data_IF_159534520234
#
_entry.id   IF_159534520234
#
_cell.length_a   1.000
_cell.length_b   1.000
_cell.length_c   1.000
_cell.angle_alpha   90.00
_cell.angle_beta   90.00
_cell.angle_gamma   90.00
#
_symmetry.space_group_name_H-M   'P 1'
#
loop_
_entity.id
_entity.type
_entity.pdbx_description
1 polymer ?
#
# COMPACT_ATOMS: atom_id res chain seq x y z
N UNK A 1 -8.36 -58.98 -4.83
CA UNK A 1 -7.36 -58.05 -5.10
C UNK A 1 -5.86 -57.64 -4.22
N UNK A 2 -5.83 -57.91 -3.14
CA UNK A 2 -5.02 -57.35 -2.16
C UNK A 2 -4.00 -58.11 -2.05
N UNK A 3 -3.71 -59.97 -2.80
CA UNK A 3 -2.87 -60.55 -2.71
C UNK A 3 -1.46 -60.94 -3.57
N UNK A 4 -1.78 -59.36 -4.84
CA UNK A 4 -0.45 -59.01 -5.05
C UNK A 4 0.28 -58.36 -4.83
N UNK A 5 0.07 -57.47 -3.77
CA UNK A 5 0.89 -56.19 -3.33
C UNK A 5 1.60 -57.11 -2.17
N UNK A 6 1.16 -58.06 -1.38
CA UNK A 6 1.93 -58.88 -0.28
C UNK A 6 3.08 -59.71 -0.73
N UNK A 7 3.36 -59.95 -2.02
CA UNK A 7 4.26 -60.87 -2.32
C UNK A 7 5.33 -59.79 -3.81
N UNK A 8 5.28 -58.44 -3.44
CA UNK A 8 6.29 -58.07 -4.18
C UNK A 8 7.53 -57.17 -3.18
N UNK A 9 7.41 -57.43 -2.19
CA UNK A 9 8.90 -56.98 -0.70
C UNK A 9 9.20 -58.21 -0.36
N UNK A 10 9.05 -59.60 -1.39
CA UNK A 10 9.97 -60.70 -0.47
C UNK A 10 11.07 -60.24 -1.17
N UNK A 11 12.49 -60.66 0.10
CA UNK A 11 13.27 -60.59 -0.14
C UNK A 11 14.47 -61.38 -1.25
N UNK A 12 13.68 -62.24 -1.53
CA UNK A 12 13.70 -63.49 -2.17
C UNK A 12 13.85 -63.40 -3.44
N UNK A 13 13.19 -62.20 -4.13
CA UNK A 13 12.80 -61.92 -5.33
C UNK A 13 13.33 -60.94 -6.28
N UNK A 14 14.32 -60.16 -5.54
CA UNK A 14 15.35 -58.76 -5.75
C UNK A 14 15.87 -59.30 -7.06
N UNK A 15 15.94 -58.87 -8.18
CA UNK A 15 16.38 -59.32 -9.34
C UNK A 15 17.51 -58.11 -10.36
N UNK A 16 17.49 -57.21 -9.60
CA UNK A 16 18.46 -55.82 -10.52
C UNK A 16 18.85 -54.79 -9.55
N UNK A 17 19.52 -53.91 -9.66
CA UNK A 17 20.12 -52.98 -8.80
C UNK A 17 20.63 -51.27 -9.57
N UNK A 18 19.69 -50.57 -8.78
CA UNK A 18 19.97 -49.49 -9.07
C UNK A 18 21.26 -48.77 -8.25
N UNK A 19 22.23 -48.33 -8.91
CA UNK A 19 23.49 -47.74 -8.48
C UNK A 19 23.13 -46.12 -8.38
N UNK A 20 24.10 -45.73 -7.21
CA UNK A 20 23.85 -43.91 -7.06
C UNK A 20 24.51 -43.86 -6.32
N UNK A 21 26.16 -43.09 -6.76
CA UNK A 21 27.24 -42.80 -6.23
C UNK A 21 27.24 -43.79 -4.92
N UNK A 22 27.97 -44.32 -3.95
CA UNK A 22 28.02 -44.65 -2.86
C UNK A 22 27.11 -45.86 -2.47
N UNK A 23 25.65 -45.65 -2.99
CA UNK A 23 24.51 -46.61 -2.46
C UNK A 23 23.37 -47.72 -3.34
N UNK A 24 23.76 -48.46 -3.25
CA UNK A 24 23.15 -49.19 -3.72
C UNK A 24 21.83 -49.57 -3.51
N UNK A 25 20.44 -49.58 -4.19
CA UNK A 25 19.19 -50.00 -4.10
C UNK A 25 18.77 -51.35 -4.95
N UNK A 26 18.77 -52.31 -4.29
CA UNK A 26 17.98 -53.70 -4.96
C UNK A 26 16.88 -53.43 -4.79
N UNK A 27 15.84 -53.71 -6.09
CA UNK A 27 14.82 -53.44 -6.54
C UNK A 27 14.70 -54.70 -7.66
N UNK A 28 13.21 -55.15 -7.66
CA UNK A 28 12.45 -56.09 -8.36
C UNK A 28 12.03 -55.12 -9.91
N UNK A 29 13.06 -55.68 -10.97
CA UNK A 29 12.88 -55.14 -12.07
C UNK A 29 11.48 -55.06 -12.50
N UNK A 30 10.54 -56.12 -12.51
CA UNK A 30 9.14 -56.07 -12.90
C UNK A 30 8.47 -55.42 -12.91
N UNK A 31 8.56 -54.30 -11.53
CA UNK A 31 7.91 -53.29 -10.45
C UNK A 31 8.30 -51.99 -11.38
N UNK A 32 9.66 -52.19 -11.23
CA UNK A 32 9.99 -50.77 -12.07
C UNK A 32 10.15 -50.28 -13.17
N UNK A 33 10.42 -51.35 -13.98
CA UNK A 33 10.15 -51.64 -15.58
C UNK A 33 8.51 -51.11 -16.00
N UNK A 34 7.71 -51.54 -15.25
CA UNK A 34 6.13 -51.42 -15.28
C UNK A 34 5.69 -49.63 -15.26
N UNK A 35 6.51 -49.32 -14.53
CA UNK A 35 5.77 -48.04 -13.76
C UNK A 35 6.94 -47.18 -14.32
N UNK A 36 8.41 -47.34 -15.20
CA UNK A 36 8.92 -46.45 -15.44
C UNK A 36 9.31 -46.34 -17.17
N UNK A 37 9.02 -46.07 -17.94
CA UNK A 37 10.20 -46.48 -19.51
C UNK A 37 11.24 -46.12 -19.50
N UNK A 38 12.08 -45.29 -19.30
CA UNK A 38 13.25 -44.81 -19.15
C UNK A 38 14.28 -45.75 -18.64
N UNK A 39 13.62 -45.89 -17.19
CA UNK A 39 14.51 -47.58 -16.59
C UNK A 39 14.75 -48.77 -17.05
N UNK A 40 13.76 -49.06 -17.74
CA UNK A 40 13.08 -50.19 -18.75
C UNK A 40 14.04 -49.95 -19.90
N UNK A 41 14.13 -48.85 -20.20
CA UNK A 41 15.17 -48.80 -21.95
C UNK A 41 16.32 -49.08 -20.79
N UNK A 42 16.98 -48.71 -19.82
CA UNK A 42 17.94 -48.74 -19.27
C UNK A 42 18.49 -50.15 -19.06
N UNK A 43 17.10 -51.12 -18.38
CA UNK A 43 17.42 -52.13 -18.26
C UNK A 43 17.68 -52.80 -19.27
N UNK A 44 17.02 -52.86 -20.29
CA UNK A 44 17.11 -53.79 -21.91
C UNK A 44 18.44 -53.25 -22.56
N UNK A 45 18.77 -52.38 -22.40
CA UNK A 45 20.20 -52.21 -22.85
C UNK A 45 21.26 -52.62 -22.04
N UNK A 46 21.13 -52.68 -21.01
CA UNK A 46 22.13 -53.06 -19.78
C UNK A 46 21.91 -54.45 -20.14
N UNK A 47 21.13 -55.64 -20.83
CA UNK A 47 21.21 -57.07 -20.56
C UNK A 47 22.01 -57.13 -21.86
N UNK A 48 22.21 -56.76 -22.30
CA UNK A 48 23.50 -56.71 -23.54
C UNK A 48 24.50 -57.44 -23.57
N UNK A 49 24.65 -57.09 -21.97
CA UNK A 49 26.30 -57.85 -21.37
C UNK A 49 26.34 -58.82 -20.93
N UNK A 50 27.04 -59.41 -20.78
CA UNK A 50 26.44 -60.86 -19.93
C UNK A 50 28.15 -60.63 -18.71
N UNK A 51 27.02 -60.23 -17.33
CA UNK A 51 27.17 -60.26 -16.42
C UNK A 51 26.10 -59.05 -15.22
N UNK A 52 26.26 -59.18 -13.79
CA UNK A 52 25.42 -58.55 -12.90
C UNK A 52 24.98 -57.25 -13.60
N UNK A 53 23.44 -57.24 -13.41
CA UNK A 53 22.17 -56.25 -14.20
C UNK A 53 22.20 -55.20 -13.39
N UNK A 54 23.22 -54.26 -13.23
CA UNK A 54 23.34 -52.95 -12.49
C UNK A 54 23.21 -51.70 -13.39
N UNK A 55 21.93 -50.95 -13.14
CA UNK A 55 22.48 -49.07 -13.35
C UNK A 55 22.85 -48.06 -12.81
N UNK A 56 23.66 -47.56 -13.27
CA UNK A 56 23.60 -46.38 -12.44
C UNK A 56 23.00 -44.71 -12.52
N UNK A 57 22.66 -44.33 -11.49
CA UNK A 57 21.90 -43.26 -11.97
C UNK A 57 22.23 -41.99 -10.66
N UNK A 58 23.08 -41.33 -11.75
CA UNK A 58 23.98 -40.56 -10.61
C UNK A 58 23.91 -39.05 -11.27
N UNK A 59 22.85 -38.40 -11.99
CA UNK A 59 22.36 -36.95 -12.35
C UNK A 59 21.38 -36.64 -10.81
N UNK A 60 20.75 -37.14 -9.89
CA UNK A 60 20.08 -36.91 -8.95
C UNK A 60 20.72 -37.33 -7.74
N UNK A 61 20.28 -36.82 -6.61
CA UNK A 61 20.87 -37.44 -5.36
C UNK A 61 19.96 -38.66 -4.81
N UNK A 62 20.75 -39.42 -3.51
CA UNK A 62 20.71 -40.68 -3.40
C UNK A 62 19.10 -40.43 -2.54
N UNK A 63 18.76 -39.21 -2.17
CA UNK A 63 17.35 -39.26 -1.74
C UNK A 63 16.14 -38.79 -2.49
N UNK A 64 16.74 -38.10 -3.68
CA UNK A 64 15.58 -37.97 -4.68
C UNK A 64 15.28 -39.33 -5.73
N UNK A 65 16.28 -40.48 -5.81
CA UNK A 65 16.17 -41.78 -6.14
C UNK A 65 15.33 -42.82 -5.00
N UNK A 66 15.56 -42.31 -3.83
CA UNK A 66 14.96 -43.24 -3.13
C UNK A 66 13.56 -42.72 -2.45
N UNK A 67 12.78 -41.62 -2.84
CA UNK A 67 11.97 -41.08 -2.50
C UNK A 67 10.87 -41.58 -3.93
N UNK A 68 11.67 -41.63 -5.52
CA UNK A 68 11.31 -42.06 -6.05
C UNK A 68 10.88 -43.60 -6.30
N UNK A 69 11.71 -44.05 -5.91
CA UNK A 69 11.36 -45.52 -5.18
C UNK A 69 10.11 -46.22 -4.73
N UNK A 70 10.21 -44.99 -3.54
CA UNK A 70 9.07 -44.95 -2.25
C UNK A 70 7.37 -44.75 -3.84
N UNK A 71 8.05 -44.18 -4.51
CA UNK A 71 6.43 -43.92 -5.05
C UNK A 71 5.88 -44.96 -6.39
N UNK A 72 7.49 -45.40 -6.95
CA UNK A 72 6.84 -46.71 -7.64
C UNK A 72 6.48 -48.07 -6.54
N UNK A 73 6.55 -48.38 -5.34
CA UNK A 73 6.23 -49.22 -4.81
C UNK A 73 4.64 -48.82 -3.81
N UNK A 74 4.78 -47.53 -3.50
CA UNK A 74 3.36 -46.95 -2.64
C UNK A 74 2.45 -46.41 -3.45
N UNK A 75 3.06 -46.01 -4.55
CA UNK A 75 1.93 -44.80 -5.05
C UNK A 75 2.31 -43.34 -4.66
N UNK A 76 2.71 -43.30 -3.50
CA UNK A 76 3.12 -42.11 -2.34
C UNK A 76 4.44 -41.93 -2.33
N UNK A 77 5.20 -40.92 -1.85
CA UNK A 77 6.13 -40.46 -1.34
C UNK A 77 5.74 -39.63 -0.17
N UNK A 78 6.82 -39.47 0.98
CA UNK A 78 6.31 -38.46 2.17
C UNK A 78 7.92 -37.69 2.50
N UNK A 79 8.23 -36.63 3.22
CA UNK A 79 9.12 -35.76 3.38
C UNK A 79 9.09 -35.88 5.00
N UNK A 80 7.87 -36.15 5.60
CA UNK A 80 8.11 -36.50 7.48
C UNK A 80 8.13 -37.34 7.98
N UNK A 81 8.73 -38.38 7.44
CA UNK A 81 9.28 -39.53 7.93
C UNK A 81 8.01 -40.42 8.52
N UNK A 82 7.87 -41.67 7.93
CA UNK A 82 6.70 -42.93 8.43
C UNK A 82 6.85 -43.51 9.40
N UNK A 83 5.08 -43.60 9.71
CA UNK A 83 5.56 -44.68 10.97
C UNK A 83 5.69 -46.37 10.76
N UNK A 84 6.40 -46.72 11.97
CA UNK A 84 6.61 -48.70 11.67
C UNK A 84 5.58 -49.58 11.80
N UNK A 85 5.85 -50.93 10.93
CA UNK A 85 5.42 -51.97 10.77
C UNK A 85 6.60 -52.77 11.70
N UNK A 86 5.75 -53.89 12.23
CA UNK A 86 6.68 -54.86 13.66
C UNK A 86 8.12 -54.90 13.22
N UNK A 87 8.89 -55.43 14.34
CA UNK A 87 10.13 -55.52 14.71
C UNK A 87 10.09 -57.22 15.31
N UNK A 88 10.49 -58.66 14.49
CA UNK A 88 11.29 -59.59 15.70
C UNK A 88 13.14 -59.51 15.14
N UNK A 89 13.47 -59.31 16.20
CA UNK A 89 14.79 -58.93 16.20
C UNK A 89 14.90 -60.20 16.92
N UNK A 90 16.45 -61.13 16.26
CA UNK A 90 17.29 -62.10 17.67
C UNK A 90 19.09 -61.49 17.58
N UNK A 91 19.48 -61.95 18.27
CA UNK A 91 20.79 -61.55 19.18
C UNK A 91 21.86 -61.96 18.49
N UNK A 92 23.25 -61.56 19.38
CA UNK A 92 24.08 -61.56 19.26
C UNK A 92 25.21 -62.79 19.11
N UNK A 93 25.80 -63.49 18.72
CA UNK A 93 26.90 -64.75 18.93
C UNK A 93 27.71 -64.77 17.70
N UNK A 94 29.27 -64.22 16.98
CA UNK A 94 30.80 -64.84 18.28
C UNK A 94 30.95 -65.47 16.64
N UNK A 95 32.83 -65.82 17.00
CA UNK A 95 33.42 -65.73 15.65
C UNK A 95 33.91 -67.13 15.95
N UNK A 96 33.97 -67.67 14.21
CA UNK A 96 34.79 -68.73 14.00
C UNK A 96 35.30 -68.61 12.69
N UNK A 97 36.89 -68.20 12.73
CA UNK A 97 37.82 -68.36 11.04
C UNK A 97 37.84 -69.63 10.80
N UNK A 98 37.59 -70.23 9.64
CA UNK A 98 38.19 -71.08 9.24
C UNK A 98 39.17 -70.40 7.35
N UNK A 99 40.67 -71.04 7.43
CA UNK A 99 41.52 -70.67 6.79
C UNK A 99 41.35 -71.72 5.42
N UNK A 100 41.24 -71.05 4.15
CA UNK A 100 41.48 -72.26 2.85
C UNK A 100 42.68 -71.31 1.87
N UNK A 101 43.82 -71.67 1.65
CA UNK A 101 44.89 -71.68 1.22
C UNK A 101 44.88 -72.41 -0.51
N UNK A 102 45.12 -71.84 -1.45
CA UNK A 102 45.47 -71.92 -2.83
C UNK A 102 46.60 -71.64 -3.61
N UNK A 103 47.16 -72.47 -4.65
CA UNK A 103 48.08 -72.05 -5.39
C UNK A 103 48.59 -71.58 -6.08
N UNK A 104 49.43 -70.36 -5.74
CA UNK A 104 50.62 -69.53 -6.10
C UNK A 104 50.95 -68.07 -4.73
N UNK A 105 51.62 -68.56 -4.53
CA UNK A 105 52.31 -68.10 -3.17
C UNK A 105 52.13 -66.41 -3.39
N UNK A 106 51.38 -65.48 -3.55
CA UNK A 106 51.62 -64.26 -3.51
C UNK A 106 49.69 -63.46 -2.43
N UNK A 107 50.12 -62.65 -1.59
CA UNK A 107 49.23 -62.26 -0.66
C UNK A 107 48.32 -60.93 -1.58
N UNK A 108 47.20 -61.61 -1.59
CA UNK A 108 46.51 -60.12 -2.47
C UNK A 108 45.31 -60.27 -1.45
N UNK A 109 44.72 -59.40 -0.78
CA UNK A 109 44.01 -58.94 0.40
C UNK A 109 42.44 -58.62 -0.77
N UNK A 110 41.84 -60.08 -0.57
CA UNK A 110 40.13 -59.89 -0.97
C UNK A 110 39.51 -59.21 -0.42
N UNK A 111 38.25 -58.30 -0.48
CA UNK A 111 37.57 -58.35 0.10
C UNK A 111 36.39 -59.13 -0.29
N UNK A 112 36.49 -60.51 0.33
CA UNK A 112 35.16 -60.78 0.18
C UNK A 112 33.32 -60.16 -0.14
N UNK A 113 32.96 -60.64 -0.49
CA UNK A 113 31.70 -60.03 -0.73
C UNK A 113 30.41 -59.70 0.44
N UNK A 114 30.83 -59.71 1.50
CA UNK A 114 30.53 -59.40 2.53
C UNK A 114 29.70 -58.09 2.35
N UNK A 115 29.18 -57.22 1.41
CA UNK A 115 28.30 -56.06 1.29
C UNK A 115 27.14 -56.74 2.08
N UNK A 116 26.95 -56.02 3.41
CA UNK A 116 25.79 -56.00 3.88
C UNK A 116 24.45 -55.57 2.81
N UNK A 117 23.84 -56.73 2.82
CA UNK A 117 22.60 -57.03 2.05
C UNK A 117 21.07 -55.94 2.48
N UNK A 118 21.06 -55.03 1.99
CA UNK A 118 20.08 -54.28 1.95
C UNK A 118 18.93 -54.93 1.12
N UNK A 119 18.25 -55.56 1.90
CA UNK A 119 16.90 -56.07 1.27
C UNK A 119 16.32 -54.44 1.57
N UNK A 120 15.63 -54.75 0.46
CA UNK A 120 14.60 -53.12 1.47
C UNK A 120 13.73 -53.20 2.40
N UNK A 121 14.65 -53.29 3.46
CA UNK A 121 13.52 -53.23 4.65
C UNK A 121 13.18 -51.85 5.56
N UNK A 122 11.77 -51.37 4.88
CA UNK A 122 11.69 -50.07 5.39
C UNK A 122 12.38 -48.88 5.97
N UNK A 123 12.00 -48.30 5.59
CA UNK A 123 12.60 -46.29 5.90
C UNK A 123 13.71 -46.02 7.29
N UNK A 124 14.66 -45.73 7.17
CA UNK A 124 15.35 -45.31 7.98
C UNK A 124 14.96 -43.18 7.83
N UNK A 125 15.19 -42.90 9.04
CA UNK A 125 14.68 -41.52 9.20
C UNK A 125 16.06 -40.63 8.48
N UNK A 126 16.00 -40.19 7.30
CA UNK A 126 17.27 -39.26 6.58
C UNK A 126 16.23 -37.59 6.53
N UNK A 127 16.66 -36.58 7.50
CA UNK A 127 16.30 -35.50 7.06
C UNK A 127 17.02 -34.60 6.07
N UNK A 128 16.77 -34.77 4.99
CA UNK A 128 17.19 -33.35 4.17
C UNK A 128 17.64 -32.49 4.63
N UNK A 129 18.32 -31.63 4.27
CA UNK A 129 18.50 -30.03 4.81
C UNK A 129 17.79 -28.94 4.10
N UNK A 130 17.63 -29.84 2.63
CA UNK A 130 17.00 -29.19 1.74
C UNK A 130 15.36 -28.89 2.08
N UNK A 131 14.82 -27.56 1.95
CA UNK A 131 13.53 -27.31 1.83
C UNK A 131 12.44 -28.43 1.12
N UNK A 132 11.23 -28.37 1.63
CA UNK A 132 10.45 -29.78 1.14
C UNK A 132 10.24 -29.22 -0.58
N UNK A 133 9.83 -28.10 -0.91
CA UNK A 133 9.65 -27.47 -2.14
C UNK A 133 10.59 -28.01 -2.94
N UNK A 134 11.97 -27.80 -2.72
CA UNK A 134 12.86 -28.23 -3.41
C UNK A 134 13.48 -29.71 -3.87
N UNK A 135 12.43 -30.58 -2.92
CA UNK A 135 12.48 -31.92 -3.20
C UNK A 135 11.60 -32.63 -3.87
N UNK A 136 10.18 -31.97 -3.64
CA UNK A 136 8.83 -32.04 -4.90
C UNK A 136 9.36 -31.27 -6.31
N UNK A 137 10.66 -30.58 -6.61
CA UNK A 137 11.12 -30.15 -8.02
C UNK A 137 11.63 -31.54 -8.25
N UNK A 138 12.85 -31.81 -8.10
CA UNK A 138 13.64 -32.89 -8.12
C UNK A 138 12.76 -34.05 -8.14
N UNK A 139 11.80 -34.48 -7.72
CA UNK A 139 10.91 -35.66 -7.95
C UNK A 139 10.05 -35.19 -9.22
N UNK A 140 9.88 -34.39 -9.18
CA UNK A 140 8.79 -33.66 -10.62
C UNK A 140 9.92 -34.04 -11.87
N UNK A 141 11.37 -33.44 -11.82
CA UNK A 141 12.41 -33.51 -12.90
C UNK A 141 12.96 -35.08 -12.99
N UNK A 142 13.03 -35.56 -12.13
CA UNK A 142 13.14 -37.07 -12.66
C UNK A 142 12.48 -38.12 -12.91
N UNK A 143 10.96 -37.56 -12.26
CA UNK A 143 9.52 -38.22 -12.83
C UNK A 143 9.62 -37.84 -14.29
N UNK A 144 9.70 -36.69 -14.68
CA UNK A 144 9.80 -36.14 -16.63
C UNK A 144 11.05 -37.54 -16.84
N UNK A 145 12.04 -37.31 -16.42
CA UNK A 145 13.34 -38.03 -17.27
C UNK A 145 13.26 -38.87 -17.14
N UNK A 146 12.97 -40.36 -16.29
CA UNK A 146 12.95 -41.33 -16.61
C UNK A 146 11.19 -42.04 -16.85
N UNK A 147 10.88 -41.21 -17.04
CA UNK A 147 9.08 -41.30 -17.77
C UNK A 147 8.71 -41.88 -16.47
N UNK A 148 8.50 -41.72 -15.53
CA UNK A 148 7.63 -42.50 -14.30
C UNK A 148 6.38 -42.24 -13.92
N UNK A 149 5.59 -42.85 -14.51
CA UNK A 149 3.94 -42.53 -14.79
C UNK A 149 3.46 -42.25 -13.42
N UNK A 150 2.77 -40.59 -13.41
CA UNK A 150 2.27 -39.75 -12.52
C UNK A 150 2.96 -39.61 -11.28
N UNK A 151 4.32 -40.09 -11.51
CA UNK A 151 5.14 -39.12 -10.31
C UNK A 151 5.42 -37.55 -10.33
N UNK A 152 5.23 -37.42 -11.23
CA UNK A 152 5.77 -35.39 -11.53
C UNK A 152 4.31 -35.08 -11.83
N UNK A 153 3.10 -35.37 -11.97
CA UNK A 153 1.78 -34.22 -11.41
C UNK A 153 1.63 -34.64 -10.27
N UNK A 154 2.10 -35.36 -9.09
CA UNK A 154 2.39 -35.69 -7.80
C UNK A 154 2.95 -34.76 -6.82
N UNK A 155 4.06 -34.43 -7.70
CA UNK A 155 5.38 -33.71 -7.48
C UNK A 155 4.60 -32.56 -7.18
N UNK A 156 4.10 -31.95 -8.49
CA UNK A 156 3.72 -30.43 -9.02
C UNK A 156 2.30 -30.15 -8.12
N UNK A 157 1.78 -31.41 -7.73
CA UNK A 157 0.44 -31.36 -6.49
C UNK A 157 0.71 -30.96 -5.07
N UNK A 158 2.04 -31.71 -5.07
CA UNK A 158 2.33 -31.20 -3.59
C UNK A 158 3.37 -30.13 -2.85
N UNK A 159 3.53 -29.29 -4.37
CA UNK A 159 4.12 -28.24 -4.52
C UNK A 159 3.21 -26.69 -4.64
N UNK A 160 1.95 -27.08 -4.44
CA UNK A 160 1.16 -25.99 -4.79
C UNK A 160 0.89 -25.14 -3.18
N UNK A 161 1.93 -25.59 -2.37
CA UNK A 161 1.35 -24.64 -1.49
C UNK A 161 2.74 -23.68 -1.15
N UNK A 162 2.15 -22.29 -1.87
CA UNK A 162 3.59 -21.74 -2.05
C UNK A 162 3.61 -20.76 -1.06
N UNK A 163 3.10 -20.72 0.18
CA UNK A 163 3.05 -20.05 1.26
C UNK A 163 3.93 -20.70 2.29
N UNK A 164 4.41 -21.35 2.14
CA UNK A 164 5.36 -22.77 2.68
C UNK A 164 7.13 -22.30 2.58
N UNK A 165 7.34 -21.74 1.16
CA UNK A 165 8.55 -21.40 0.50
C UNK A 165 9.06 -20.24 0.55
N UNK A 166 8.12 -19.20 0.43
CA UNK A 166 7.78 -17.41 0.39
C UNK A 166 8.34 -17.42 1.53
N UNK A 167 7.83 -17.84 2.96
CA UNK A 167 7.73 -16.89 3.91
C UNK A 167 9.05 -17.45 5.05
N UNK A 168 9.92 -18.52 4.29
CA UNK A 168 10.64 -18.99 4.74
C UNK A 168 12.35 -18.46 4.44
N UNK A 169 12.23 -17.49 3.47
CA UNK A 169 13.04 -16.78 2.79
C UNK A 169 13.72 -17.73 1.74
N UNK A 170 13.40 -18.45 1.65
CA UNK A 170 14.05 -20.33 0.59
C UNK A 170 13.79 -19.66 -0.80
N UNK A 171 13.10 -18.76 -1.20
CA UNK A 171 12.31 -18.89 -2.29
C UNK A 171 13.12 -18.51 -3.63
N UNK A 172 14.60 -18.09 -3.68
CA UNK A 172 15.50 -17.99 -4.58
C UNK A 172 16.00 -19.21 -4.52
N UNK A 173 16.32 -20.05 -3.67
CA UNK A 173 16.70 -21.43 -4.18
C UNK A 173 15.96 -22.92 -4.41
N UNK A 174 14.72 -21.91 -4.11
CA UNK A 174 13.28 -22.61 -5.00
C UNK A 174 13.49 -22.57 -6.52
N UNK A 175 13.32 -21.43 -6.95
CA UNK A 175 13.72 -20.51 -8.06
C UNK A 175 15.10 -21.37 -8.83
N UNK A 176 16.02 -21.52 -8.06
CA UNK A 176 17.57 -21.48 -8.98
C UNK A 176 17.38 -23.30 -8.87
N UNK A 177 17.11 -24.16 -7.64
CA UNK A 177 16.55 -25.04 -8.21
C UNK A 177 15.70 -25.55 -9.71
N UNK A 178 14.75 -24.99 -9.75
CA UNK A 178 13.38 -25.17 -10.53
C UNK A 178 14.49 -24.84 -12.17
N UNK A 179 15.34 -23.79 -12.19
CA UNK A 179 15.78 -23.42 -13.62
C UNK A 179 16.80 -24.09 -13.90
N UNK A 180 17.97 -25.19 -12.83
CA UNK A 180 18.82 -26.00 -13.18
C UNK A 180 18.47 -26.83 -13.88
N UNK A 181 17.50 -27.63 -14.13
CA UNK A 181 16.77 -28.82 -14.77
C UNK A 181 16.47 -28.04 -16.27
N UNK A 182 16.75 -29.20 -17.05
CA UNK A 182 15.88 -28.50 -18.58
C UNK A 182 14.81 -28.09 -18.43
N UNK A 183 13.54 -27.09 -19.40
CA UNK A 183 12.92 -26.89 -19.31
C UNK A 183 12.00 -27.77 -19.59
N UNK A 184 12.16 -28.86 -20.42
CA UNK A 184 10.89 -30.00 -20.70
C UNK A 184 10.75 -30.46 -19.35
N UNK A 185 11.98 -30.89 -18.55
CA UNK A 185 11.59 -31.72 -16.93
C UNK A 185 10.70 -30.56 -15.71
N UNK A 186 10.52 -29.26 -16.17
CA UNK A 186 10.29 -28.26 -14.82
C UNK A 186 9.73 -27.09 -15.56
N UNK A 187 9.25 -27.31 -17.13
CA UNK A 187 8.38 -26.22 -17.62
C UNK A 187 7.18 -25.61 -16.27
N UNK A 188 5.84 -27.48 -16.11
CA UNK A 188 4.90 -27.21 -15.39
C UNK A 188 5.34 -26.90 -14.09
N UNK A 189 6.62 -26.25 -13.61
CA UNK A 189 7.09 -26.08 -12.17
C UNK A 189 7.69 -24.60 -12.50
N UNK A 190 7.97 -24.24 -13.39
CA UNK A 190 8.58 -22.84 -13.30
C UNK A 190 7.48 -21.91 -13.97
N UNK A 191 5.92 -22.08 -14.64
CA UNK A 191 5.12 -21.94 -14.85
C UNK A 191 4.38 -21.15 -13.21
N UNK A 192 4.48 -22.57 -12.98
CA UNK A 192 3.77 -22.24 -11.21
C UNK A 192 4.47 -21.09 -10.11
N UNK A 193 5.42 -21.54 -10.23
CA UNK A 193 6.98 -20.57 -9.46
C UNK A 193 6.76 -18.97 -10.28
N UNK A 194 6.58 -18.86 -11.25
CA UNK A 194 6.31 -17.47 -12.08
C UNK A 194 5.17 -16.67 -11.66
N UNK A 195 3.82 -17.68 -11.93
CA UNK A 195 2.25 -17.46 -11.37
C UNK A 195 2.63 -17.34 -9.68
N UNK A 196 3.20 -17.43 -8.64
CA UNK A 196 3.23 -17.27 -7.54
C UNK A 196 4.18 -15.81 -7.57
N UNK A 197 5.30 -15.55 -8.79
CA UNK A 197 5.90 -14.13 -7.92
C UNK A 197 4.91 -13.16 -8.80
N UNK A 198 4.46 -13.33 -9.97
CA UNK A 198 3.06 -12.34 -10.43
C UNK A 198 2.43 -11.72 -9.71
N UNK A 199 1.86 -12.80 -8.62
CA UNK A 199 0.87 -12.29 -7.38
C UNK A 199 1.72 -11.96 -6.17
N UNK A 200 2.61 -12.11 -6.54
CA UNK A 200 3.79 -11.50 -5.05
C UNK A 200 4.70 -10.59 -5.45
N UNK A 201 4.75 -9.72 -6.51
CA UNK A 201 5.48 -8.88 -7.14
C UNK A 201 6.42 -7.70 -6.17
N UNK A 202 4.79 -7.04 -5.56
CA UNK A 202 5.49 -6.12 -4.69
C UNK A 202 5.97 -6.31 -3.46
N UNK A 203 6.03 -7.43 -2.84
CA UNK A 203 5.91 -7.61 -1.70
C UNK A 203 7.91 -8.38 -2.22
N UNK A 204 8.17 -9.11 -3.10
CA UNK A 204 9.30 -9.18 -3.41
C UNK A 204 10.07 -8.15 -3.87
N UNK A 205 9.48 -7.19 -4.70
CA UNK A 205 10.15 -6.48 -5.46
C UNK A 205 10.63 -5.15 -4.34
N UNK A 206 10.21 -5.77 -3.13
CA UNK A 206 10.68 -4.38 -1.76
C UNK A 206 11.58 -5.52 -1.32
N UNK A 207 11.84 -6.34 -1.72
CA UNK A 207 12.78 -7.30 -0.84
C UNK A 207 14.44 -7.31 -1.83
N UNK A 208 15.25 -6.28 -0.91
CA UNK A 208 16.92 -6.18 -1.85
C UNK A 208 17.23 -7.35 -2.00
N UNK A 209 17.36 -8.37 -0.61
CA UNK A 209 18.03 -10.02 -0.83
C UNK A 209 17.76 -10.84 -2.35
N UNK A 210 15.90 -10.36 -2.18
CA UNK A 210 15.48 -11.55 -3.50
C UNK A 210 16.03 -10.59 -4.89
N UNK A 211 16.05 -9.42 -4.56
CA UNK A 211 16.69 -8.67 -6.38
C UNK A 211 18.09 -8.74 -6.71
N UNK A 212 19.15 -8.58 -5.43
CA UNK A 212 20.19 -8.97 -5.84
C UNK A 212 20.91 -10.08 -6.16
N UNK A 213 19.68 -11.55 -5.99
CA UNK A 213 20.01 -12.94 -5.90
C UNK A 213 19.48 -13.43 -7.19
N UNK A 214 18.25 -12.19 -7.81
CA UNK A 214 17.71 -12.24 -9.06
C UNK A 214 18.76 -12.00 -10.12
N UNK A 215 19.71 -10.66 -9.44
CA UNK A 215 20.62 -10.24 -10.62
C UNK A 215 21.81 -11.16 -10.62
N UNK A 216 22.49 -11.90 -10.07
CA UNK A 216 23.91 -12.56 -9.66
C UNK A 216 23.78 -13.92 -9.79
N UNK A 217 22.72 -14.93 -10.00
CA UNK A 217 22.28 -15.98 -9.92
C UNK A 217 21.93 -16.32 -11.55
N UNK A 218 23.51 -17.10 -12.24
CA UNK A 218 22.90 -17.18 -13.65
C UNK A 218 22.04 -17.73 -13.50
N UNK A 219 21.24 -18.82 -13.66
CA UNK A 219 20.20 -19.86 -13.38
C UNK A 219 19.02 -18.99 -13.07
N UNK A 220 18.60 -17.67 -12.40
CA UNK A 220 17.92 -17.06 -12.59
C UNK A 220 17.94 -15.57 -13.72
N UNK A 221 18.75 -15.80 -14.90
CA UNK A 221 19.14 -14.99 -15.84
C UNK A 221 17.48 -14.83 -16.42
N UNK A 222 17.00 -15.82 -17.38
CA UNK A 222 16.10 -16.41 -17.95
C UNK A 222 14.66 -16.15 -17.38
N UNK A 223 14.45 -16.36 -16.28
CA UNK A 223 13.55 -15.69 -15.07
C UNK A 223 13.30 -14.29 -15.10
N UNK A 224 14.72 -13.99 -14.90
CA UNK A 224 14.57 -12.34 -14.57
C UNK A 224 13.73 -11.37 -15.75
N UNK A 225 14.62 -11.97 -17.10
CA UNK A 225 14.04 -11.21 -18.36
C UNK A 225 12.48 -11.66 -18.86
N UNK A 226 11.91 -12.67 -18.47
CA UNK A 226 10.51 -13.47 -18.49
C UNK A 226 9.84 -12.36 -17.54
N UNK A 227 10.08 -12.14 -16.35
CA UNK A 227 9.74 -11.00 -14.66
C UNK A 227 9.46 -9.85 -15.46
N UNK A 228 10.36 -9.37 -16.29
CA UNK A 228 10.71 -7.78 -16.77
C UNK A 228 9.18 -7.19 -17.15
N UNK A 229 9.29 -7.90 -18.32
CA UNK A 229 7.88 -7.04 -18.76
C UNK A 229 6.65 -6.42 -18.29
N UNK A 230 6.67 -7.77 -17.49
CA UNK A 230 5.36 -7.82 -16.84
C UNK A 230 5.73 -7.15 -15.57
N UNK A 231 6.83 -6.51 -14.88
CA UNK A 231 6.94 -5.93 -13.85
C UNK A 231 6.80 -4.46 -14.30
N UNK A 232 6.93 -3.85 -15.03
CA UNK A 232 6.77 -3.23 -16.32
C UNK A 232 5.23 -2.32 -16.48
N UNK A 233 4.67 -3.94 -17.28
CA UNK A 233 3.43 -3.51 -17.40
C UNK A 233 2.49 -2.95 -16.13
N UNK A 234 3.03 -3.82 -14.76
CA UNK A 234 2.19 -3.52 -13.73
C UNK A 234 2.91 -2.47 -13.24
N UNK A 235 3.41 -2.01 -13.03
CA UNK A 235 3.96 -0.54 -12.91
C UNK A 235 3.36 1.00 -13.59
N UNK A 236 3.41 0.66 -15.19
CA UNK A 236 2.50 1.07 -15.83
C UNK A 236 1.11 1.16 -15.66
N UNK A 237 0.37 0.49 -15.67
CA UNK A 237 -1.25 0.28 -14.82
C UNK A 237 -1.30 0.92 -13.63
N UNK A 238 -0.46 0.72 -12.73
CA UNK A 238 -0.48 1.78 -11.52
C UNK A 238 -0.15 2.76 -11.37
N UNK A 239 0.97 3.54 -12.23
CA UNK A 239 0.86 4.73 -12.46
C UNK A 239 -0.47 5.41 -12.94
N UNK A 240 -0.72 4.98 -14.08
CA UNK A 240 -2.00 5.43 -14.66
C UNK A 240 -3.43 5.38 -13.66
N UNK A 241 -3.52 4.32 -12.76
CA UNK A 241 -4.56 4.13 -11.54
C UNK A 241 -4.06 5.45 -10.45
N UNK A 242 -3.14 5.16 -10.42
CA UNK A 242 -2.65 6.42 -9.25
C UNK A 242 -2.90 8.66 -9.96
N UNK A 243 -2.52 7.69 -11.50
CA UNK A 243 -2.63 9.53 -11.74
C UNK A 243 -3.99 9.80 -11.87
N UNK A 244 -5.11 8.68 -11.99
CA UNK A 244 -6.98 9.53 -12.20
C UNK A 244 -6.95 9.21 -10.98
N UNK A 245 -7.11 8.51 -9.92
CA UNK A 245 -7.42 8.94 -8.58
C UNK A 245 -6.19 10.65 -7.85
N UNK A 246 -5.22 10.67 -8.66
CA UNK A 246 -5.18 12.29 -8.11
C UNK A 246 -4.85 13.04 -8.63
N UNK A 247 -5.77 13.17 -9.91
CA UNK A 247 -6.37 14.04 -10.68
C UNK A 247 -7.93 14.26 -10.38
N UNK A 248 -8.79 13.04 -9.38
CA UNK A 248 -9.97 13.48 -9.09
C UNK A 248 -9.56 14.23 -7.76
N UNK A 249 -8.81 13.79 -6.67
CA UNK A 249 -8.76 14.81 -5.58
C UNK A 249 -8.02 16.03 -5.97
N UNK A 250 -7.44 16.42 -6.90
CA UNK A 250 -7.25 17.80 -6.81
C UNK A 250 -8.63 18.61 -7.43
N UNK A 251 -8.93 18.17 -8.51
CA UNK A 251 -10.69 18.62 -9.11
C UNK A 251 -11.37 18.99 -8.18
N UNK A 252 -11.78 17.52 -6.39
CA UNK A 252 -12.18 17.94 -5.60
C UNK A 252 -11.47 19.22 -4.35
N UNK A 253 -9.82 19.06 -4.63
CA UNK A 253 -9.67 20.59 -3.83
C UNK A 253 -9.90 21.75 -4.55
N UNK A 254 -10.13 21.70 -5.73
CA UNK A 254 -10.07 22.89 -6.78
C UNK A 254 -11.94 23.33 -6.51
N UNK A 255 -12.78 22.57 -6.84
CA UNK A 255 -14.26 22.28 -6.41
C UNK A 255 -14.25 23.61 -4.79
N UNK A 256 -13.45 22.89 -4.06
CA UNK A 256 -13.67 23.28 -2.51
C UNK A 256 -12.96 24.66 -2.08
N UNK A 257 -12.19 24.78 -2.65
CA UNK A 257 -11.70 26.13 -3.18
C UNK A 257 -12.52 27.17 -3.93
N UNK A 258 -12.93 26.91 -4.84
CA UNK A 258 -14.38 27.67 -5.22
C UNK A 258 -15.46 27.76 -4.46
N UNK A 259 -15.59 27.02 -3.58
CA UNK A 259 -17.06 26.84 -2.65
C UNK A 259 -16.24 27.80 -1.56
N UNK A 260 -15.20 27.60 -1.40
CA UNK A 260 -14.92 28.90 0.21
C UNK A 260 -14.96 30.66 -0.69
N UNK A 261 -14.18 30.75 -1.28
CA UNK A 261 -14.07 31.95 -2.38
C UNK A 261 -15.84 32.22 -2.31
N UNK A 262 -16.51 31.77 -2.48
CA UNK A 262 -17.94 31.99 -3.24
C UNK A 262 -18.90 32.47 -1.76
N UNK A 263 -18.20 31.70 -0.40
CA UNK A 263 -18.50 31.92 0.62
C UNK A 263 -18.15 32.88 1.53
N UNK A 264 -16.51 33.64 1.17
CA UNK A 264 -16.24 34.85 1.59
C UNK A 264 -16.88 36.12 0.88
N UNK A 265 -17.30 36.08 -0.37
CA UNK A 265 -18.03 36.87 -1.13
C UNK A 265 -19.47 37.17 -0.68
N UNK A 266 -20.24 36.36 -0.21
CA UNK A 266 -20.65 36.52 0.49
C UNK A 266 -21.34 36.97 1.61
N UNK A 267 -20.29 36.69 2.77
CA UNK A 267 -19.94 37.47 4.17
C UNK A 267 -19.53 38.67 3.89
N UNK A 268 -18.77 38.71 2.60
CA UNK A 268 -18.15 40.65 2.45
C UNK A 268 -19.74 41.09 1.90
N UNK A 269 -20.39 40.83 1.09
CA UNK A 269 -21.84 41.19 0.49
C UNK A 269 -22.77 41.68 2.01
N UNK A 270 -22.61 40.74 2.57
CA UNK A 270 -23.41 40.89 3.66
C UNK A 270 -22.99 41.80 4.96
N UNK A 271 -21.74 41.82 4.89
CA UNK A 271 -20.87 43.16 5.73
C UNK A 271 -20.95 44.50 5.12
N UNK A 272 -21.60 44.42 3.90
CA UNK A 272 -22.04 45.97 2.93
C UNK A 272 -23.01 46.17 3.46
N UNK A 273 -23.95 45.30 3.24
CA UNK A 273 -25.52 45.59 3.56
C UNK A 273 -25.52 46.08 5.42
N UNK A 274 -24.84 45.47 6.22
CA UNK A 274 -24.89 45.77 7.86
C UNK A 274 -24.33 47.44 7.63
N UNK A 275 -23.10 47.69 7.06
CA UNK A 275 -22.76 48.93 6.71
C UNK A 275 -23.66 49.97 6.25
N UNK A 276 -24.19 49.37 5.61
CA UNK A 276 -25.15 50.49 4.95
C UNK A 276 -26.48 51.05 5.99
N UNK A 277 -26.52 49.59 6.65
CA UNK A 277 -27.96 49.99 7.19
C UNK A 277 -27.03 50.88 8.71
N UNK A 278 -26.15 50.65 9.21
CA UNK A 278 -25.19 51.26 10.27
C UNK A 278 -25.42 52.71 9.50
N UNK A 279 -24.88 53.08 8.79
CA UNK A 279 -24.36 54.30 8.38
C UNK A 279 -26.24 55.26 8.15
N UNK A 280 -27.11 54.69 7.19
CA UNK A 280 -28.62 55.43 7.67
C UNK A 280 -29.04 55.51 8.79
N UNK A 281 -28.60 54.11 9.87
CA UNK A 281 -29.42 54.34 11.70
C UNK A 281 -28.37 55.88 11.86
N UNK A 282 -26.76 55.89 11.92
CA UNK A 282 -25.87 56.51 12.63
C UNK A 282 -26.48 58.26 11.97
N UNK A 283 -27.13 58.30 10.97
CA UNK A 283 -27.51 59.60 10.20
C UNK A 283 -29.18 60.13 10.99
N UNK A 284 -29.80 59.07 11.21
CA UNK A 284 -31.42 59.06 12.45
C UNK A 284 -30.72 59.81 14.11
N UNK A 285 -29.84 58.92 14.44
CA UNK A 285 -28.91 59.46 15.45
C UNK A 285 -28.58 61.05 15.68
N UNK A 286 -27.67 60.82 14.66
CA UNK A 286 -26.96 62.57 14.63
C UNK A 286 -27.89 63.45 14.30
N UNK A 287 -29.19 63.09 13.78
CA UNK A 287 -30.62 64.04 13.49
C UNK A 287 -31.28 64.07 14.83
N UNK A 288 -31.52 62.99 15.77
CA UNK A 288 -32.07 62.95 17.23
C UNK A 288 -31.02 63.63 18.22
N UNK A 289 -30.05 63.59 17.96
CA UNK A 289 -29.32 64.27 18.70
C UNK A 289 -29.08 66.14 18.69
N UNK A 290 -29.09 66.24 17.49
CA UNK A 290 -29.50 68.00 16.99
C UNK A 290 -30.70 68.61 17.69
N UNK A 291 -31.44 67.31 17.03
CA UNK A 291 -32.93 67.60 17.84
C UNK A 291 -33.51 68.28 19.57
N UNK A 292 -32.64 66.73 20.12
CA UNK A 292 -32.29 66.98 21.74
C UNK A 292 -32.04 68.25 22.41
N UNK A 293 -30.51 68.41 21.67
CA UNK A 293 -30.23 69.93 21.93
C UNK A 293 -30.97 71.36 21.88
N UNK A 294 -31.99 70.61 20.41
CA UNK A 294 -32.49 71.76 20.44
C UNK A 294 -33.80 72.15 21.50
N UNK A 295 -34.14 70.82 21.67
CA UNK A 295 -35.16 71.11 23.28
C UNK A 295 -34.30 71.30 24.28
N UNK A 296 -33.23 70.97 24.39
CA UNK A 296 -32.72 71.48 25.61
C UNK A 296 -32.30 72.98 26.00
N UNK A 297 -31.84 73.04 24.64
CA UNK A 297 -32.14 75.06 24.66
C UNK A 297 -33.54 75.99 24.94
N UNK A 298 -34.16 75.33 24.25
CA UNK A 298 -35.78 75.47 24.14
C UNK A 298 -36.41 75.76 25.96
N UNK A 299 -36.22 74.55 26.34
CA UNK A 299 -36.73 74.68 27.92
C UNK A 299 -35.62 75.25 28.69
N UNK A 300 -34.05 75.41 28.37
CA UNK A 300 -33.48 76.46 29.09
C UNK A 300 -33.96 78.22 28.98
N UNK A 301 -34.28 78.30 27.88
CA UNK A 301 -35.00 79.68 27.55
C UNK A 301 -36.67 79.60 28.14
N UNK A 302 -37.16 78.76 27.77
CA UNK A 302 -38.24 78.79 28.41
C UNK A 302 -38.53 78.89 30.11
N UNK A 303 -37.55 78.10 30.65
CA UNK A 303 -37.50 78.03 32.29
C UNK A 303 -37.19 79.95 32.58
N UNK A 304 -36.10 80.00 31.98
CA UNK A 304 -36.31 81.70 31.91
C UNK A 304 -37.17 82.29 31.89
N UNK A 305 -37.66 82.81 31.19
CA UNK A 305 -39.08 83.05 30.77
C UNK A 305 -39.92 82.84 31.86
N UNK A 306 -40.48 81.45 32.27
CA UNK A 306 -40.78 81.25 33.33
C UNK A 306 -40.48 81.82 34.70
N UNK A 307 -39.42 81.99 34.91
CA UNK A 307 -38.94 82.82 36.35
C UNK A 307 -39.46 84.11 36.43
N UNK A 308 -38.94 85.32 34.93
CA UNK A 308 -39.04 85.95 34.67
C UNK A 308 -40.34 86.50 35.02
N UNK A 309 -41.44 86.07 34.28
CA UNK A 309 -42.62 86.27 34.23
C UNK A 309 -43.35 85.95 35.83
N UNK A 310 -43.04 84.72 36.84
CA UNK A 310 -43.13 84.74 37.98
C UNK A 310 -43.11 85.77 38.61
N UNK A 311 -41.58 86.61 38.87
CA UNK A 311 -41.32 87.42 39.30
C UNK A 311 -42.13 88.83 39.26
N UNK A 312 -42.27 89.09 37.98
CA UNK A 312 -43.18 89.97 37.53
C UNK A 312 -44.81 90.03 38.20
N UNK A 313 -45.34 89.15 38.28
CA UNK A 313 -46.37 88.50 38.33
C UNK A 313 -46.24 89.08 40.62
N UNK A 314 -45.35 88.50 40.72
CA UNK A 314 -44.85 88.81 42.19
C UNK A 314 -45.04 90.43 42.55
N UNK A 315 -43.97 91.18 41.58
CA UNK A 315 -43.76 92.52 42.05
C UNK A 315 -45.66 93.38 42.02
N UNK A 316 -46.42 92.72 40.89
CA UNK A 316 -47.55 93.55 40.53
C UNK A 316 -48.44 93.20 41.86
N UNK A 317 -48.57 91.76 42.89
CA UNK A 317 -48.94 91.59 43.48
C UNK A 317 -48.40 92.06 44.65
N UNK A 318 -47.07 92.81 45.15
CA UNK A 318 -46.72 93.32 46.17
C UNK A 318 -46.83 94.83 45.98
N UNK A 319 -47.40 95.81 44.97
CA UNK A 319 -46.92 97.04 44.96
C UNK A 319 -48.78 97.67 45.79
N UNK A 320 -47.91 98.48 46.39
CA UNK A 320 -49.66 99.33 47.29
C UNK A 320 -50.55 100.59 46.77
N UNK A 321 -51.60 99.88 46.36
CA UNK A 321 -52.90 100.39 46.11
C UNK A 321 -53.74 101.27 46.74
N UNK A 322 -53.83 102.59 46.84
CA UNK A 322 -54.70 103.66 47.23
C UNK A 322 -55.51 103.77 47.16
N UNK A 323 -55.87 103.97 45.60
CA UNK A 323 -56.70 104.01 44.64
C UNK A 323 -58.01 102.90 43.68
N UNK A 324 -59.17 102.56 43.85
CA UNK A 324 -59.81 101.75 43.67
C UNK A 324 -60.02 101.52 42.02
N UNK A 325 -60.05 102.45 41.23
CA UNK A 325 -59.34 102.15 40.11
C UNK A 325 -58.81 101.63 39.68
N UNK A 326 -57.50 102.20 40.19
CA UNK A 326 -55.26 101.61 39.87
C UNK A 326 -55.97 99.82 40.30
N UNK A 327 -56.39 99.09 41.10
CA UNK A 327 -56.64 97.93 42.16
C UNK A 327 -57.38 97.47 40.57
N UNK A 328 -58.26 97.22 40.61
CA UNK A 328 -59.04 96.94 39.21
C UNK A 328 -58.51 96.33 38.09
N UNK A 329 -57.52 97.23 38.02
CA UNK A 329 -56.92 97.48 36.61
C UNK A 329 -55.29 96.76 36.88
N UNK A 330 -55.09 96.58 38.17
CA UNK A 330 -54.34 96.05 38.66
C UNK A 330 -54.00 94.57 38.34
N UNK A 331 -55.58 93.73 38.91
CA UNK A 331 -56.41 92.48 39.53
C UNK A 331 -56.19 91.93 38.07
N UNK A 332 -57.04 92.83 36.70
CA UNK A 332 -57.06 91.90 35.53
C UNK A 332 -55.84 91.88 34.78
N UNK A 333 -54.50 92.81 35.01
CA UNK A 333 -53.30 92.59 34.67
C UNK A 333 -52.29 90.95 34.94
N UNK A 334 -52.85 91.34 36.42
CA UNK A 334 -52.55 89.61 37.53
C UNK A 334 -53.52 88.47 36.36
N UNK A 335 -54.56 88.84 36.33
CA UNK A 335 -55.05 87.51 35.53
C UNK A 335 -54.44 87.05 34.10
N UNK A 336 -54.24 88.70 33.22
CA UNK A 336 -53.57 88.27 32.06
C UNK A 336 -52.46 87.49 32.41
N UNK A 337 -51.64 87.83 33.04
CA UNK A 337 -49.92 87.33 33.17
C UNK A 337 -50.19 85.70 33.97
N UNK A 338 -51.02 85.18 34.84
CA UNK A 338 -51.08 84.26 35.06
C UNK A 338 -51.57 83.30 34.29
N UNK A 339 -52.65 83.85 33.19
CA UNK A 339 -52.88 83.05 31.86
C UNK A 339 -51.85 82.98 30.62
N UNK A 340 -51.26 84.00 30.58
CA UNK A 340 -50.05 83.81 29.72
C UNK A 340 -48.62 82.70 30.75
N UNK A 341 -48.88 82.65 31.96
CA UNK A 341 -47.81 81.94 32.49
C UNK A 341 -48.12 80.72 32.27
N UNK A 342 -49.70 80.05 32.98
CA UNK A 342 -50.06 79.39 32.83
C UNK A 342 -49.98 78.23 31.00
N UNK A 343 -49.91 79.02 30.22
CA UNK A 343 -49.60 79.06 28.79
C UNK A 343 -48.48 78.46 28.34
N UNK A 344 -47.53 79.13 29.08
CA UNK A 344 -45.94 79.04 28.74
C UNK A 344 -45.55 77.81 29.91
N UNK A 345 -45.76 77.60 31.03
CA UNK A 345 -45.95 76.29 31.74
C UNK A 345 -46.05 75.01 30.93
N UNK A 346 -47.56 74.58 29.85
CA UNK A 346 -47.63 74.12 29.42
C UNK A 346 -47.11 74.12 28.74
N UNK A 347 -47.16 74.96 27.81
CA UNK A 347 -45.24 74.96 26.56
C UNK A 347 -44.11 74.02 27.05
N UNK A 348 -44.16 74.19 28.20
CA UNK A 348 -42.57 73.93 28.97
C UNK A 348 -42.83 72.39 29.11
N UNK A 349 -44.23 71.67 29.88
CA UNK A 349 -43.96 70.68 29.37
C UNK A 349 -44.29 69.69 28.78
N UNK A 350 -44.73 70.48 27.60
CA UNK A 350 -44.74 69.41 26.08
C UNK A 350 -43.20 69.46 25.65
N UNK A 351 -42.81 70.71 25.79
CA UNK A 351 -40.61 70.63 25.09
C UNK A 351 -40.12 69.44 26.24
N UNK A 352 -40.59 69.50 27.73
CA UNK A 352 -39.38 68.03 28.61
C UNK A 352 -40.64 66.74 28.30
N UNK A 353 -41.73 67.10 27.94
CA UNK A 353 -42.36 65.49 27.15
C UNK A 353 -41.57 64.98 25.79
N UNK A 354 -41.48 65.96 25.19
CA UNK A 354 -40.74 65.75 23.71
C UNK A 354 -39.21 65.48 23.74
N UNK A 355 -38.57 65.77 24.81
CA UNK A 355 -36.83 65.73 25.36
C UNK A 355 -36.68 64.25 25.71
N UNK A 356 -37.95 63.65 26.82
CA UNK A 356 -37.90 62.80 27.42
C UNK A 356 -37.68 61.60 26.62
N UNK A 357 -39.17 61.60 25.14
CA UNK A 357 -39.17 60.36 24.70
C UNK A 357 -37.95 60.63 23.44
N UNK A 358 -37.73 61.79 22.90
CA UNK A 358 -35.99 62.13 22.11
C UNK A 358 -34.81 61.05 22.75
N UNK A 359 -34.85 61.40 24.05
CA UNK A 359 -33.64 60.43 25.16
C UNK A 359 -34.06 59.48 25.28
N UNK A 360 -35.28 58.45 25.04
CA UNK A 360 -35.52 57.43 25.04
C UNK A 360 -34.94 56.57 23.60
N UNK A 361 -35.27 57.43 22.15
CA UNK A 361 -35.46 56.85 21.64
C UNK A 361 -33.59 56.96 20.71
N UNK A 362 -32.24 58.12 21.27
CA UNK A 362 -31.37 58.23 21.52
C UNK A 362 -30.59 56.95 22.20
N UNK A 363 -31.11 56.50 23.18
CA UNK A 363 -30.99 55.43 24.09
C UNK A 363 -31.27 53.95 23.44
N UNK A 364 -32.21 53.94 22.86
CA UNK A 364 -32.46 52.61 21.57
C UNK A 364 -31.69 52.40 20.68
N UNK A 365 -31.24 53.89 19.72
CA UNK A 365 -30.09 53.51 18.61
C UNK A 365 -28.91 53.40 19.26
N UNK A 366 -28.78 53.48 20.68
CA UNK A 366 -26.80 53.78 21.03
C UNK A 366 -26.88 51.97 21.15
N UNK A 367 -28.04 51.33 21.56
CA UNK A 367 -27.59 49.83 21.68
C UNK A 367 -28.07 48.90 20.38
N UNK A 368 -28.92 49.57 19.23
CA UNK A 368 -28.83 49.26 17.85
C UNK A 368 -27.21 49.28 17.07
N UNK A 369 -26.68 50.00 16.94
CA UNK A 369 -25.27 50.89 16.72
C UNK A 369 -24.49 49.79 17.15
N UNK A 370 -24.28 49.66 18.88
CA UNK A 370 -23.45 48.60 19.20
C UNK A 370 -23.92 46.49 18.50
N UNK A 371 -24.75 46.34 18.72
CA UNK A 371 -25.17 44.89 18.17
C UNK A 371 -24.75 45.21 16.79
N UNK A 372 -24.91 45.97 15.74
CA UNK A 372 -24.28 45.62 14.43
C UNK A 372 -23.01 46.21 14.43
N UNK A 373 -22.25 46.91 15.34
CA UNK A 373 -20.62 47.04 15.15
C UNK A 373 -20.18 45.64 15.76
N UNK A 374 -20.88 44.92 16.48
CA UNK A 374 -20.55 43.22 16.98
C UNK A 374 -20.74 42.73 16.15
N UNK A 375 -21.92 42.42 15.34
CA UNK A 375 -22.17 41.62 14.07
C UNK A 375 -20.81 41.81 13.18
N UNK A 376 -20.61 42.76 12.58
CA UNK A 376 -19.77 43.14 11.68
C UNK A 376 -18.19 42.64 12.11
N UNK A 377 -17.76 43.23 12.88
CA UNK A 377 -16.87 42.58 13.56
C UNK A 377 -16.44 40.71 13.47
N UNK A 378 -17.72 39.83 13.92
CA UNK A 378 -17.79 38.78 13.74
C UNK A 378 -17.65 38.21 12.56
N UNK A 379 -18.45 39.22 11.69
CA UNK A 379 -18.83 38.58 9.72
C UNK A 379 -16.68 38.82 9.40
N UNK A 380 -16.60 40.20 9.77
CA UNK A 380 -15.38 39.99 9.58
C UNK A 380 -14.14 38.97 9.85
N UNK A 381 -13.95 38.63 11.22
CA UNK A 381 -13.45 37.15 11.74
C UNK A 381 -13.67 35.79 10.82
N UNK A 382 -14.83 35.66 10.56
CA UNK A 382 -15.29 34.33 9.81
C UNK A 382 -14.23 34.79 8.83
N UNK A 383 -14.89 35.80 7.74
CA UNK A 383 -14.49 36.01 6.48
C UNK A 383 -12.48 35.89 6.42
N UNK A 384 -11.80 36.32 7.18
CA UNK A 384 -10.76 36.34 7.48
C UNK A 384 -9.97 35.10 8.00
N UNK A 385 -10.91 33.90 8.52
CA UNK A 385 -10.50 32.60 8.53
C UNK A 385 -10.69 31.86 7.67
N UNK A 386 -11.48 32.26 6.63
CA UNK A 386 -12.34 31.37 5.26
C UNK A 386 -11.21 31.68 4.61
N UNK A 387 -10.65 32.97 4.29
CA UNK A 387 -9.36 33.38 3.04
C UNK A 387 -7.97 32.19 3.80
N UNK A 388 -7.53 32.46 5.46
CA UNK A 388 -6.52 31.61 5.56
C UNK A 388 -6.08 30.17 5.13
N UNK A 389 -7.76 29.49 6.03
CA UNK A 389 -8.06 28.03 4.91
C UNK A 389 -7.75 27.79 3.47
N UNK A 390 -8.62 28.65 2.94
CA UNK A 390 -8.36 28.82 1.31
C UNK A 390 -6.55 28.70 0.83
N UNK A 391 -6.27 29.60 1.42
CA UNK A 391 -4.72 29.71 1.08
C UNK A 391 -3.87 28.56 1.60
N UNK A 392 -3.97 27.75 2.47
CA UNK A 392 -3.46 26.85 3.07
C UNK A 392 -3.93 25.47 2.13
N UNK A 393 -4.84 25.53 1.45
CA UNK A 393 -5.34 24.60 0.90
C UNK A 393 -4.49 24.82 -0.51
N UNK A 394 -4.38 26.03 -1.02
CA UNK A 394 -3.78 26.14 -2.57
C UNK A 394 -2.32 25.94 -2.24
N UNK A 395 -1.72 26.20 -1.03
CA UNK A 395 -0.04 25.51 -0.89
C UNK A 395 -0.22 24.09 -1.19
N UNK A 396 -1.33 23.00 -0.34
CA UNK A 396 -1.12 21.48 -0.33
C UNK A 396 -1.79 21.42 -1.62
N UNK A 397 -2.56 22.15 -2.55
CA UNK A 397 -2.47 21.69 -3.96
C UNK A 397 -1.22 21.92 -4.69
N UNK A 398 -0.33 23.11 -4.47
CA UNK A 398 0.66 23.49 -5.45
C UNK A 398 1.84 22.44 -4.83
N UNK A 399 1.96 21.87 -4.00
CA UNK A 399 2.64 20.93 -3.14
C UNK A 399 2.31 19.57 -3.81
N UNK A 400 1.40 18.92 -3.79
CA UNK A 400 0.81 17.95 -4.38
C UNK A 400 1.48 18.09 -6.10
N UNK A 401 1.09 18.83 -6.77
CA UNK A 401 1.25 19.16 -8.26
C UNK A 401 2.80 19.00 -8.09
N UNK A 402 3.61 19.20 -7.62
CA UNK A 402 5.18 19.74 -7.62
C UNK A 402 5.70 18.14 -7.83
N UNK A 403 5.26 17.47 -6.34
CA UNK A 403 5.59 15.72 -6.28
C UNK A 403 4.95 15.18 -7.52
N UNK A 404 4.05 15.29 -8.03
CA UNK A 404 3.84 14.37 -9.25
C UNK A 404 4.08 14.58 -10.65
N UNK A 405 5.03 16.00 -10.92
CA UNK A 405 5.84 16.68 -11.65
C UNK A 405 7.39 15.56 -11.15
N UNK A 406 7.77 15.55 -10.51
CA UNK A 406 8.97 15.08 -9.75
C UNK A 406 8.67 13.58 -9.94
N UNK A 407 8.10 12.67 -9.51
CA UNK A 407 7.70 10.95 -9.61
C UNK A 407 7.25 11.02 -11.46
N UNK A 408 6.45 11.52 -12.02
CA UNK A 408 6.19 11.39 -13.42
C UNK A 408 7.40 11.61 -14.14
N UNK A 409 8.56 12.32 -13.96
CA UNK A 409 9.84 12.62 -14.59
C UNK A 409 10.61 11.26 -14.13
N UNK A 410 10.26 10.98 -12.96
CA UNK A 410 11.56 9.69 -12.85
C UNK A 410 11.25 8.31 -12.95
N UNK A 411 9.91 8.25 -13.18
CA UNK A 411 9.31 6.61 -12.97
C UNK A 411 8.83 6.89 -14.83
N UNK A 412 8.49 7.54 -15.14
CA UNK A 412 7.93 7.25 -16.76
C UNK A 412 9.31 6.97 -17.81
N UNK A 413 10.35 7.42 -17.50
CA UNK A 413 11.37 7.87 -18.50
C UNK A 413 12.06 6.84 -18.44
N UNK A 414 12.75 6.09 -17.36
CA UNK A 414 13.28 4.99 -16.81
C UNK A 414 12.33 3.54 -17.66
N UNK A 415 10.98 3.60 -17.05
CA UNK A 415 10.64 2.78 -17.28
C UNK A 415 10.05 2.42 -19.33
N UNK A 416 10.00 3.56 -19.66
CA UNK A 416 9.74 3.22 -21.33
C UNK A 416 11.10 3.12 -22.01
N UNK A 417 12.14 3.90 -21.57
CA UNK A 417 13.78 3.74 -22.60
C UNK A 417 13.54 1.59 -21.73
N UNK A 418 13.61 1.21 -21.14
CA UNK A 418 13.84 -0.26 -20.72
C UNK A 418 12.71 -1.01 -21.53
N UNK A 419 11.40 -0.82 -21.17
CA UNK A 419 10.54 -1.78 -22.21
C UNK A 419 10.87 -1.01 -24.15
N UNK A 420 10.80 0.37 -24.42
CA UNK A 420 11.24 0.22 -25.70
C UNK A 420 12.29 -0.19 -26.37
N UNK A 421 13.29 -0.63 -25.49
CA UNK A 421 14.61 -0.75 -25.42
C UNK A 421 14.62 -2.74 -25.76
N UNK A 422 14.21 -2.99 -24.91
CA UNK A 422 13.71 -4.89 -24.79
C UNK A 422 12.76 -5.18 -26.38
N UNK A 423 11.60 -4.08 -26.47
CA UNK A 423 11.09 -4.28 -27.80
C UNK A 423 11.78 -4.51 -28.95
N UNK A 424 12.77 -3.33 -29.43
CA UNK A 424 13.19 -2.91 -30.63
C UNK A 424 14.41 -4.24 -30.95
N UNK A 425 14.84 -5.07 -29.79
CA UNK A 425 16.47 -5.83 -30.31
C UNK A 425 15.41 -7.29 -29.42
N UNK A 426 14.57 -8.06 -30.30
CA UNK A 426 14.68 -8.97 -30.48
C UNK A 426 15.77 -10.10 -30.41
N UNK A 427 17.01 -9.54 -31.20
CA UNK A 427 18.45 -10.11 -31.31
C UNK A 427 19.31 -9.76 -31.28
N UNK A 428 20.60 -10.43 -30.80
CA UNK A 428 21.99 -9.41 -30.31
C UNK A 428 22.39 -8.89 -32.06
N UNK A 429 22.90 -7.78 -32.02
CA UNK A 429 23.60 -7.06 -33.25
C UNK A 429 25.06 -7.81 -33.37
N UNK A 430 25.70 -8.06 -32.15
CA UNK A 430 26.65 -8.82 -32.61
C UNK A 430 26.49 -10.85 -32.66
N UNK A 431 25.99 -11.25 -32.30
CA UNK A 431 25.94 -12.46 -32.50
C UNK A 431 24.89 -13.08 -33.21
N UNK A 432 23.66 -11.96 -33.35
CA UNK A 432 22.70 -12.85 -34.29
C UNK A 432 21.74 -13.81 -33.11
N UNK A 433 21.77 -13.50 -31.74
CA UNK A 433 20.93 -14.76 -30.74
C UNK A 433 20.07 -13.95 -30.42
N UNK A 434 18.39 -14.60 -30.09
CA UNK A 434 17.32 -14.31 -29.52
C UNK A 434 17.43 -14.29 -28.38
N UNK A 435 17.17 -12.90 -27.83
CA UNK A 435 16.46 -12.75 -26.28
C UNK A 435 17.05 -13.26 -25.01
N UNK A 436 18.58 -13.30 -25.33
CA UNK A 436 18.73 -13.68 -23.95
C UNK A 436 19.82 -12.65 -23.38
N UNK A 437 19.41 -11.76 -22.40
CA UNK A 437 19.61 -10.64 -22.08
C UNK A 437 19.78 -10.68 -20.34
N UNK A 438 21.34 -9.91 -20.06
CA UNK A 438 21.21 -9.77 -18.82
C UNK A 438 21.98 -8.20 -18.52
N UNK A 439 21.05 -7.48 -17.51
CA UNK A 439 21.43 -6.38 -17.08
C UNK A 439 22.54 -6.23 -16.29
N UNK A 440 23.62 -5.38 -16.52
CA UNK A 440 24.97 -5.04 -15.88
C UNK A 440 24.15 -3.49 -15.30
N UNK A 441 24.52 -2.87 -13.87
CA UNK A 441 24.70 -1.83 -13.51
C UNK A 441 26.51 -0.95 -13.70
N UNK A 442 26.08 -0.22 -14.75
CA UNK A 442 27.62 0.45 -14.59
C UNK A 442 28.18 1.70 -14.59
N UNK A 443 27.27 1.93 -13.18
CA UNK A 443 27.34 3.11 -12.65
C UNK A 443 28.14 4.18 -13.01
N UNK A 444 27.27 4.95 -13.95
CA UNK A 444 27.56 5.35 -15.23
C UNK A 444 26.69 6.08 -15.25
N UNK A 445 26.25 8.07 -15.51
CA UNK A 445 25.47 8.78 -16.20
C UNK A 445 25.93 8.43 -18.03
N UNK A 446 26.36 8.06 -18.44
CA UNK A 446 26.69 6.98 -19.83
C UNK A 446 25.63 6.16 -20.62
N UNK A 447 25.08 5.05 -19.89
CA UNK A 447 24.21 4.55 -20.22
C UNK A 447 22.99 5.07 -20.14
N UNK A 448 22.52 6.19 -20.49
CA UNK A 448 21.31 6.91 -20.51
C UNK A 448 21.00 7.10 -18.97
N UNK A 449 19.24 7.49 -18.94
CA UNK A 449 19.10 8.16 -17.27
C UNK A 449 18.94 7.30 -16.26
N UNK A 450 18.88 5.81 -16.95
CA UNK A 450 18.58 4.67 -15.39
C UNK A 450 20.03 3.90 -15.59
N UNK A 451 21.37 4.36 -15.90
CA UNK A 451 23.01 3.70 -15.21
C UNK A 451 22.56 1.86 -15.28
N UNK A 452 21.50 1.49 -16.15
CA UNK A 452 21.54 0.42 -16.72
C UNK A 452 22.19 0.13 -18.03
N UNK A 453 23.06 -1.29 -18.56
CA UNK A 453 23.27 -1.54 -19.84
C UNK A 453 23.00 -2.90 -19.62
N UNK A 454 22.00 -3.22 -20.67
CA UNK A 454 22.13 -4.52 -21.54
C UNK A 454 22.94 -5.38 -21.76
N UNK A 455 23.19 -6.40 -21.67
CA UNK A 455 24.13 -7.24 -22.20
C UNK A 455 23.71 -8.94 -22.68
N UNK A 456 23.94 -9.44 -23.92
CA UNK A 456 24.07 -10.57 -24.52
C UNK A 456 24.67 -11.33 -23.37
N UNK A 457 23.39 -12.60 -23.24
CA UNK A 457 23.86 -13.94 -22.45
C UNK A 457 25.63 -14.82 -23.19
N UNK A 458 25.11 -14.52 -24.31
CA UNK A 458 25.92 -15.42 -25.39
C UNK A 458 27.35 -14.73 -25.78
N UNK A 459 27.44 -13.47 -26.37
CA UNK A 459 28.72 -12.82 -26.56
C UNK A 459 28.87 -11.97 -25.83
N UNK A 460 28.12 -11.30 -24.75
CA UNK A 460 28.11 -10.27 -23.76
C UNK A 460 28.48 -8.98 -24.15
N UNK A 461 28.10 -9.11 -25.31
CA UNK A 461 28.17 -7.82 -26.04
C UNK A 461 27.05 -6.53 -25.02
N UNK A 462 27.39 -5.36 -25.03
CA UNK A 462 26.09 -4.00 -24.44
C UNK A 462 25.80 -3.47 -25.33
N UNK A 463 24.32 -3.42 -24.79
CA UNK A 463 23.52 -2.28 -26.02
C UNK A 463 22.58 -1.62 -25.08
N UNK A 464 22.46 -0.28 -25.49
CA UNK A 464 22.05 0.83 -25.15
C UNK A 464 20.59 1.31 -26.09
#
# INVERSE_FOLDING_TARGET
>A
MASLANNLLDADLVDFAIECEDRIFNVHRAVVCAKSNGIKAMVDAALTVPGHVRVFINDFDQHTIERMLCYIYAGDYDLQNTEELPQKGFAVEDQAKETIVNFAGDVVESPSPSSLTLVYAGPRPFRSKDHAAIAHIRLHAIGKRYEVTGLAALALEKLRCPETYIAAGNFVDVLRVAYQYSAEETDDVRDELFAVVLAQIDNLAANHVFLTQLAEVKELREFAAQLLPHAFKFSAVRHSKSEDEHAKLLALKDESIRLMETEVEMHDARADIYLAKFYAMREKYDGEVIKNERLEKLLTERSKQLEVATAKIADLESAPSQDPALSEASETEIMRRQELLKAEHARAVQSQTELHQSALELQSFKLQVHDRESKIENLKTQALELQQLAGKYLREREEAREKLREDKASGSVVAAGVIDLVDKHDECRHCGEPQDWWFEWDGSHRAGPSGLTFRCGQCTTRHW
#
